data_IF_069086973079
#
_entry.id   IF_069086973079
#
_cell.length_a   1.000
_cell.length_b   1.000
_cell.length_c   1.000
_cell.angle_alpha   90.00
_cell.angle_beta   90.00
_cell.angle_gamma   90.00
#
_symmetry.space_group_name_H-M   'P 1'
#
loop_
_entity.id
_entity.type
_entity.pdbx_description
1 polymer ?
#
# COMPACT_ATOMS: atom_id res chain seq x y z
N UNK A 1 25.21 38.16 -27.08
CA UNK A 1 24.53 36.92 -27.05
C UNK A 1 24.79 36.28 -25.47
N UNK A 2 23.62 36.35 -24.53
CA UNK A 2 23.55 35.69 -23.26
C UNK A 2 23.85 34.10 -23.38
N UNK A 3 24.19 33.20 -23.09
CA UNK A 3 24.36 31.78 -23.15
C UNK A 3 23.34 31.32 -21.39
N UNK A 4 21.86 31.28 -21.53
CA UNK A 4 21.32 31.20 -20.12
C UNK A 4 21.91 30.03 -20.56
N UNK A 5 22.24 29.93 -18.86
CA UNK A 5 22.59 28.46 -18.52
C UNK A 5 21.46 27.32 -17.82
N UNK A 6 21.10 26.34 -18.73
CA UNK A 6 20.41 25.12 -18.24
C UNK A 6 20.89 25.23 -17.09
N UNK A 7 20.20 25.60 -15.97
CA UNK A 7 20.75 24.96 -14.19
C UNK A 7 19.81 23.89 -14.71
N UNK A 8 20.73 22.46 -14.48
CA UNK A 8 19.86 20.99 -14.28
C UNK A 8 19.75 21.01 -12.84
N UNK A 9 17.89 20.77 -13.13
CA UNK A 9 17.51 20.46 -12.44
C UNK A 9 17.44 19.26 -11.90
N UNK A 10 18.59 18.82 -11.41
CA UNK A 10 18.56 17.43 -10.43
C UNK A 10 17.21 17.43 -9.41
N UNK A 11 16.27 16.93 -10.14
CA UNK A 11 15.33 16.56 -8.71
C UNK A 11 15.55 15.82 -7.57
N UNK A 12 15.77 16.60 -6.44
CA UNK A 12 16.30 15.27 -5.37
C UNK A 12 15.17 13.92 -5.61
N UNK A 13 15.98 13.03 -4.86
CA UNK A 13 15.13 11.64 -4.97
C UNK A 13 14.40 11.52 -4.04
N UNK A 14 13.26 11.34 -3.77
CA UNK A 14 12.41 10.89 -2.49
C UNK A 14 13.29 10.31 -1.41
N UNK A 15 12.99 10.52 -0.15
CA UNK A 15 13.16 9.43 0.68
C UNK A 15 12.38 8.26 0.47
N UNK A 16 13.45 6.90 0.40
CA UNK A 16 12.87 5.81 0.45
C UNK A 16 13.09 4.72 1.25
N UNK A 17 12.23 4.42 2.73
CA UNK A 17 12.64 4.10 3.92
C UNK A 17 11.97 1.95 3.65
N UNK A 18 12.71 1.23 4.33
CA UNK A 18 12.22 0.06 4.56
C UNK A 18 11.63 -0.10 5.77
N UNK A 19 10.36 -0.58 5.61
CA UNK A 19 9.71 -0.74 6.81
C UNK A 19 10.60 -1.55 7.82
N UNK A 20 10.71 -1.34 9.28
CA UNK A 20 11.36 -1.90 10.16
C UNK A 20 10.65 -2.72 10.74
N UNK A 21 9.14 -3.18 10.18
CA UNK A 21 7.89 -4.14 10.71
C UNK A 21 7.90 -5.05 10.05
N UNK A 22 7.97 -4.46 8.42
CA UNK A 22 7.73 -5.87 8.09
C UNK A 22 8.46 -5.72 6.64
N UNK A 23 9.27 -6.88 6.28
CA UNK A 23 10.45 -7.06 5.19
C UNK A 23 9.85 -6.54 3.88
N UNK A 24 10.70 -5.78 2.81
CA UNK A 24 10.09 -5.70 1.51
C UNK A 24 8.99 -4.54 1.72
N UNK A 25 8.48 -3.91 2.41
CA UNK A 25 7.51 -3.04 2.22
C UNK A 25 7.68 -1.74 2.49
N UNK A 26 8.19 -0.86 1.65
CA UNK A 26 8.63 0.50 1.19
C UNK A 26 7.90 1.67 2.26
N UNK A 27 8.04 2.27 2.12
CA UNK A 27 7.28 3.55 2.84
C UNK A 27 8.18 4.92 1.69
N UNK A 28 7.89 5.50 0.60
CA UNK A 28 8.27 6.72 -0.27
C UNK A 28 7.41 7.95 0.57
N UNK A 29 8.48 8.73 0.89
CA UNK A 29 8.25 10.07 1.19
C UNK A 29 8.98 11.23 0.20
N UNK A 30 7.80 11.53 -0.55
CA UNK A 30 8.37 12.23 -1.68
C UNK A 30 8.44 13.67 -1.32
N UNK A 31 9.05 14.37 -2.25
CA UNK A 31 9.43 15.84 -2.14
C UNK A 31 8.50 16.77 -2.97
N UNK A 32 7.88 17.58 -2.19
CA UNK A 32 6.71 18.77 -2.35
C UNK A 32 7.49 19.69 -3.02
N UNK A 33 7.01 20.14 -4.17
CA UNK A 33 7.38 21.60 -4.85
C UNK A 33 6.14 22.63 -4.76
N UNK A 34 6.56 23.39 -3.73
CA UNK A 34 4.83 24.30 -3.66
C UNK A 34 5.48 25.85 -4.60
N UNK A 35 4.68 26.57 -5.03
CA UNK A 35 4.77 28.07 -5.30
C UNK A 35 3.31 28.35 -5.44
N UNK A 36 3.11 29.87 -5.81
CA UNK A 36 2.28 30.25 -5.91
C UNK A 36 0.74 29.71 -6.52
N UNK A 37 0.78 29.18 -7.10
CA UNK A 37 -0.15 28.13 -7.76
C UNK A 37 -0.74 26.78 -7.24
N UNK A 38 0.06 26.31 -5.77
CA UNK A 38 -0.11 25.07 -5.40
C UNK A 38 1.09 24.15 -5.40
N UNK A 39 0.99 23.15 -5.45
CA UNK A 39 2.03 22.04 -5.26
C UNK A 39 2.40 20.89 -6.24
N UNK A 40 3.16 21.04 -6.50
CA UNK A 40 3.36 19.44 -7.40
C UNK A 40 4.48 18.59 -6.62
N UNK A 41 3.80 17.09 -6.79
CA UNK A 41 4.58 16.27 -6.36
C UNK A 41 4.73 15.09 -7.02
N UNK A 42 5.86 14.52 -7.25
CA UNK A 42 6.03 12.97 -8.07
C UNK A 42 5.62 11.99 -6.91
N UNK A 43 4.76 11.51 -7.48
CA UNK A 43 4.15 10.04 -7.04
C UNK A 43 4.56 8.90 -6.97
N UNK A 44 5.32 8.73 -8.57
CA UNK A 44 5.51 7.14 -8.58
C UNK A 44 6.51 7.61 -9.37
N UNK A 45 7.65 6.92 -10.12
CA UNK A 45 9.01 6.31 -10.51
C UNK A 45 8.90 4.98 -10.14
N UNK A 46 9.36 4.14 -11.78
CA UNK A 46 10.11 2.86 -11.72
C UNK A 46 11.17 2.35 -10.83
N UNK A 47 12.22 3.65 -10.90
CA UNK A 47 13.41 3.27 -10.02
C UNK A 47 13.24 3.32 -8.39
N UNK A 48 12.28 3.29 -8.39
CA UNK A 48 12.07 4.31 -6.75
C UNK A 48 12.09 2.16 -6.09
N UNK A 49 11.84 1.31 -6.70
CA UNK A 49 11.51 -0.02 -6.48
C UNK A 49 12.60 -0.70 -6.89
N UNK A 50 13.75 -1.20 -5.84
CA UNK A 50 15.08 -1.61 -6.31
C UNK A 50 14.50 -3.56 -7.02
N UNK A 51 13.83 -3.97 -6.89
CA UNK A 51 13.37 -5.55 -7.33
C UNK A 51 12.89 -5.23 -8.90
N UNK A 52 13.32 -4.47 -9.90
CA UNK A 52 13.00 -3.74 -10.69
C UNK A 52 11.26 -4.26 -11.19
N UNK A 53 10.57 -4.63 -10.79
CA UNK A 53 8.80 -4.14 -10.88
C UNK A 53 8.19 -3.36 -11.23
N UNK A 54 7.53 -3.40 -12.61
CA UNK A 54 6.99 -2.02 -13.33
C UNK A 54 5.40 -2.38 -13.10
N UNK A 55 4.99 -1.20 -12.83
CA UNK A 55 3.54 -0.96 -12.60
C UNK A 55 3.27 -0.89 -13.45
N UNK A 56 2.67 -2.06 -13.76
CA UNK A 56 1.46 -1.54 -15.21
C UNK A 56 0.06 -1.55 -15.93
N UNK A 57 -0.29 -1.14 -14.24
CA UNK A 57 -2.03 -0.79 -13.78
C UNK A 57 -2.14 -0.11 -12.92
N UNK A 58 -2.77 1.31 -13.29
CA UNK A 58 -3.38 1.79 -12.41
C UNK A 58 -4.63 1.73 -11.87
N UNK A 59 -5.02 2.00 -11.19
CA UNK A 59 -6.66 2.30 -10.44
C UNK A 59 -6.68 3.58 -9.05
N UNK A 60 -8.25 3.57 -9.32
CA UNK A 60 -8.46 4.72 -7.92
C UNK A 60 -9.48 4.71 -8.18
N UNK A 61 -9.54 3.65 -6.69
CA UNK A 61 -11.53 4.27 -5.75
C UNK A 61 -11.48 5.36 -4.88
N UNK A 62 -12.62 5.79 -4.28
CA UNK A 62 -13.03 7.10 -3.87
C UNK A 62 -13.84 6.39 -2.37
N UNK A 63 -13.60 6.38 -1.69
CA UNK A 63 -14.29 5.95 -0.21
C UNK A 63 -15.10 6.69 0.34
N UNK A 64 -16.18 6.91 1.03
CA UNK A 64 -16.79 7.81 2.32
C UNK A 64 -16.14 7.28 3.51
N UNK A 65 -16.27 8.17 4.57
CA UNK A 65 -15.55 7.89 6.08
C UNK A 65 -16.38 7.15 6.37
N UNK A 66 -15.46 6.23 7.45
CA UNK A 66 -16.27 5.12 8.00
C UNK A 66 -16.18 3.74 7.14
N UNK A 67 -15.97 3.66 6.18
CA UNK A 67 -15.55 2.46 5.05
C UNK A 67 -13.84 1.92 5.41
N UNK A 68 -14.14 0.53 5.38
CA UNK A 68 -12.97 -0.46 5.72
C UNK A 68 -13.02 -1.22 4.47
N UNK A 69 -12.21 -1.22 3.60
CA UNK A 69 -11.46 -2.41 2.57
C UNK A 69 -10.29 -3.26 2.95
N UNK A 70 -10.40 -4.74 2.84
CA UNK A 70 -9.05 -5.66 3.31
C UNK A 70 -10.08 -6.32 4.21
N UNK A 71 -8.85 -7.52 4.66
CA UNK A 71 -7.66 -7.57 4.18
C UNK A 71 -7.39 -8.08 3.28
N UNK A 72 -7.18 -7.67 2.07
CA UNK A 72 -6.21 -8.77 0.79
C UNK A 72 -5.01 -8.86 1.01
N UNK A 73 -4.41 -9.78 -0.06
CA UNK A 73 -3.59 -10.33 -0.70
C UNK A 73 -3.36 -10.82 -1.58
N UNK A 74 -1.79 -10.85 -2.46
CA UNK A 74 -1.87 -11.18 -3.50
C UNK A 74 -0.83 -12.00 -3.52
N UNK A 75 -0.78 -13.33 -4.05
CA UNK A 75 0.61 -14.58 -3.96
C UNK A 75 1.65 -13.99 -5.14
N UNK A 76 1.35 -13.07 -5.74
CA UNK A 76 2.29 -12.84 -7.14
C UNK A 76 2.26 -11.10 -7.35
N UNK A 77 1.54 -10.49 -7.16
CA UNK A 77 1.40 -8.75 -7.57
C UNK A 77 2.21 -7.88 -6.11
N UNK A 78 2.29 -7.13 -6.47
CA UNK A 78 2.88 -6.29 -5.53
C UNK A 78 2.16 -5.40 -6.05
N UNK A 79 1.46 -4.35 -5.04
CA UNK A 79 1.04 -3.26 -5.12
C UNK A 79 1.62 -1.92 -4.79
N UNK A 80 1.89 -0.52 -4.73
CA UNK A 80 1.85 0.42 -4.46
C UNK A 80 0.59 1.98 -4.74
N UNK A 81 0.11 2.34 -3.04
CA UNK A 81 -0.10 3.29 -2.66
C UNK A 81 -0.24 4.38 -2.15
N UNK A 82 -1.02 5.23 -2.70
CA UNK A 82 -1.19 6.53 -2.73
C UNK A 82 -2.78 7.35 -2.42
N UNK A 83 -2.46 8.01 -0.96
CA UNK A 83 -3.70 8.87 -0.67
C UNK A 83 -3.74 10.31 -1.14
N UNK A 84 -4.50 10.77 -2.38
CA UNK A 84 -4.32 11.57 -2.74
C UNK A 84 -5.42 12.94 -2.26
N UNK A 85 -6.38 12.50 -1.66
CA UNK A 85 -7.47 13.14 -1.01
C UNK A 85 -7.71 12.25 0.01
N UNK A 86 -8.30 13.24 1.31
CA UNK A 86 -8.50 12.70 2.38
C UNK A 86 -7.36 11.52 3.80
N UNK A 87 -7.56 11.24 4.05
CA UNK A 87 -7.36 10.25 4.98
C UNK A 87 -7.20 8.90 5.57
N UNK A 88 -6.41 8.08 5.40
CA UNK A 88 -6.81 6.34 5.53
C UNK A 88 -5.46 5.92 6.34
N UNK A 89 -6.09 4.75 7.39
CA UNK A 89 -5.54 4.41 8.52
C UNK A 89 -5.31 3.15 7.23
N UNK A 90 -3.84 3.15 6.93
CA UNK A 90 -3.35 2.01 6.20
C UNK A 90 -3.08 0.77 7.22
N UNK A 91 -3.41 -0.62 7.05
CA UNK A 91 -2.95 -1.96 7.93
C UNK A 91 -2.32 -2.80 6.97
N UNK A 92 -1.06 -3.01 7.02
CA UNK A 92 -0.68 -4.30 6.65
C UNK A 92 -0.06 -5.71 7.94
N UNK A 93 -0.44 -6.66 7.15
CA UNK A 93 0.24 -7.76 7.87
C UNK A 93 0.75 -8.73 7.03
N UNK A 94 1.73 -9.30 7.29
CA UNK A 94 2.91 -10.18 6.68
C UNK A 94 2.32 -11.49 6.79
N UNK A 95 2.00 -12.27 5.94
CA UNK A 95 1.58 -13.67 6.05
C UNK A 95 2.59 -14.76 4.91
N UNK A 96 3.64 -14.01 5.36
CA UNK A 96 4.18 -15.07 4.72
C UNK A 96 5.06 -16.03 5.29
N UNK A 97 4.73 -17.14 4.85
CA UNK A 97 5.69 -18.62 5.76
C UNK A 97 6.74 -18.26 5.54
N UNK A 98 7.88 -18.46 6.73
CA UNK A 98 9.32 -18.44 6.49
C UNK A 98 9.91 -16.91 6.34
N UNK A 99 8.91 -15.62 6.40
CA UNK A 99 9.72 -14.54 6.37
C UNK A 99 9.76 -14.12 7.72
N UNK A 100 10.95 -13.66 7.93
CA UNK A 100 11.53 -13.20 8.92
C UNK A 100 10.39 -12.12 10.16
N UNK A 101 9.32 -11.65 9.17
CA UNK A 101 8.53 -10.49 10.08
C UNK A 101 7.17 -11.50 9.89
N UNK A 102 7.25 -13.10 9.39
CA UNK A 102 5.61 -13.47 9.27
C UNK A 102 5.03 -13.10 10.69
N UNK A 103 3.95 -12.65 10.44
CA UNK A 103 2.82 -12.49 11.87
C UNK A 103 2.63 -11.04 12.00
N UNK A 104 3.41 -10.43 11.70
CA UNK A 104 4.02 -8.42 12.05
C UNK A 104 2.48 -7.79 11.62
N UNK A 105 2.36 -7.05 11.98
CA UNK A 105 1.45 -6.00 11.60
C UNK A 105 1.52 -5.11 11.57
N UNK A 106 1.78 -3.58 11.14
CA UNK A 106 2.03 -2.31 10.80
C UNK A 106 0.53 -1.50 10.22
N UNK A 107 0.66 -0.43 11.38
CA UNK A 107 -0.59 0.49 10.89
C UNK A 107 -0.07 1.70 10.89
N UNK A 108 -0.20 2.57 9.40
CA UNK A 108 0.21 4.05 9.20
C UNK A 108 -0.98 4.70 8.77
N UNK A 109 -0.90 5.86 9.03
CA UNK A 109 -1.42 7.13 8.30
C UNK A 109 -1.06 7.25 7.01
N UNK A 110 -1.98 7.53 6.09
CA UNK A 110 -1.44 8.03 4.79
C UNK A 110 -2.34 8.85 4.22
N UNK A 111 -1.82 10.30 4.14
CA UNK A 111 -3.25 11.32 3.83
C UNK A 111 -2.44 12.32 2.69
N UNK A 112 -3.29 12.98 2.49
CA UNK A 112 -3.01 13.99 1.21
C UNK A 112 -2.24 15.44 1.85
N UNK A 113 -1.74 15.67 2.79
CA UNK A 113 -0.77 16.24 3.70
C UNK A 113 0.75 15.46 3.74
N UNK A 114 0.75 14.40 4.20
CA UNK A 114 2.04 13.85 4.14
C UNK A 114 2.26 13.28 2.87
N UNK A 115 1.81 12.83 2.08
CA UNK A 115 1.77 12.46 0.26
C UNK A 115 2.45 11.54 0.66
N UNK A 116 2.51 10.24 2.07
CA UNK A 116 3.17 8.85 1.40
C UNK A 116 2.98 7.97 0.56
N UNK A 117 3.76 7.08 0.11
CA UNK A 117 3.82 6.29 -1.04
C UNK A 117 3.54 4.81 0.33
N UNK A 118 3.06 3.86 -0.35
CA UNK A 118 3.40 2.62 0.33
C UNK A 118 3.60 1.47 -0.61
N UNK A 119 4.74 0.89 -0.88
CA UNK A 119 5.15 0.09 -1.65
C UNK A 119 5.01 -1.36 -1.02
N UNK A 120 3.56 -2.34 -1.09
CA UNK A 120 3.31 -3.77 -0.33
C UNK A 120 3.75 -4.98 -1.15
N UNK A 121 4.41 -5.48 -0.93
CA UNK A 121 5.05 -6.67 -2.21
C UNK A 121 4.07 -8.31 -1.37
N UNK A 122 4.07 -9.17 -2.28
CA UNK A 122 3.18 -10.10 -2.91
C UNK A 122 3.49 -10.57 -1.19
N UNK A 123 2.33 -11.22 -0.96
CA UNK A 123 2.05 -11.80 0.36
C UNK A 123 1.90 -11.15 1.40
N UNK A 124 1.75 -9.96 1.95
CA UNK A 124 1.59 -8.91 2.57
C UNK A 124 0.16 -8.27 2.23
N UNK A 125 -0.65 -8.96 3.39
CA UNK A 125 -1.92 -8.45 3.06
C UNK A 125 -2.29 -7.47 3.51
N UNK A 126 -3.18 -6.73 3.23
CA UNK A 126 -2.93 -4.80 2.97
C UNK A 126 -4.61 -4.93 2.72
N UNK A 127 -4.94 -3.47 3.63
CA UNK A 127 -6.23 -2.70 3.31
C UNK A 127 -5.92 -1.14 4.31
N UNK A 128 -7.23 -0.88 4.45
CA UNK A 128 -7.37 0.46 4.81
C UNK A 128 -8.52 0.85 5.63
N UNK A 129 -8.66 1.86 6.23
CA UNK A 129 -10.02 2.61 6.85
C UNK A 129 -9.88 3.89 6.51
N UNK A 130 -10.85 4.23 6.12
CA UNK A 130 -10.91 6.11 5.69
C UNK A 130 -11.78 6.50 6.92
N UNK A 131 -10.74 6.99 7.15
CA UNK A 131 -10.42 8.50 8.45
C UNK A 131 -11.40 9.20 8.08
N UNK A 132 -11.83 9.94 6.74
CA UNK A 132 -12.31 10.81 6.15
C UNK A 132 -12.70 10.59 4.79
N UNK A 133 -13.85 11.05 3.79
CA UNK A 133 -13.57 11.26 2.52
C UNK A 133 -12.53 11.16 1.95
N UNK A 134 -12.19 9.93 0.73
CA UNK A 134 -10.98 9.76 0.42
C UNK A 134 -10.80 9.33 -0.79
N UNK A 135 -9.89 9.77 -1.45
CA UNK A 135 -9.49 9.01 -2.95
C UNK A 135 -8.01 8.58 -2.37
N UNK A 136 -8.27 6.36 -3.26
CA UNK A 136 -6.90 6.43 -3.04
C UNK A 136 -6.85 6.31 -4.57
N UNK A 137 -5.47 6.50 -4.86
CA UNK A 137 -5.02 6.16 -6.15
C UNK A 137 -3.85 4.73 -5.65
N UNK A 138 -3.63 3.16 -6.42
CA UNK A 138 -2.65 2.25 -6.08
C UNK A 138 -2.67 2.08 -7.52
N UNK A 139 -1.33 1.70 -7.73
CA UNK A 139 -0.48 1.47 -9.27
C UNK A 139 -0.28 -0.41 -9.10
N UNK A 140 -0.09 -1.34 -9.53
CA UNK A 140 -0.01 -3.10 -9.41
C UNK A 140 0.88 -3.32 -10.55
N UNK A 141 1.63 -4.01 -10.50
CA UNK A 141 3.01 -4.81 -11.00
C UNK A 141 2.41 -6.22 -12.17
N UNK A 142 1.15 -6.44 -12.00
CA UNK A 142 -0.11 -7.31 -12.79
C UNK A 142 -1.22 -6.42 -12.81
N UNK A 143 -1.84 -7.09 -14.37
CA UNK A 143 -3.31 -6.79 -14.51
C UNK A 143 -4.36 -8.09 -13.74
N UNK A 144 -5.41 -7.02 -13.51
CA UNK A 144 -6.31 -8.27 -12.64
C UNK A 144 -6.24 -9.41 -13.31
N UNK A 145 -6.49 -9.99 -12.06
CA UNK A 145 -7.02 -11.90 -12.02
C UNK A 145 -7.51 -12.22 -10.61
N UNK A 146 -8.86 -12.12 -11.19
CA UNK A 146 -9.43 -12.99 -9.79
C UNK A 146 -8.79 -13.55 -9.13
N UNK A 147 -8.15 -14.84 -9.60
CA UNK A 147 -7.47 -16.18 -9.09
C UNK A 147 -6.37 -15.48 -8.08
N UNK A 148 -5.92 -14.50 -8.32
CA UNK A 148 -4.82 -13.83 -7.03
C UNK A 148 -5.70 -12.82 -6.58
N UNK A 149 -6.81 -12.60 -6.28
CA UNK A 149 -7.44 -11.73 -5.41
C UNK A 149 -7.98 -12.40 -4.12
N UNK A 150 -7.09 -12.47 -2.82
CA UNK A 150 -7.42 -13.05 -1.68
C UNK A 150 -7.58 -12.56 -0.46
N UNK A 151 -7.95 -12.67 0.60
CA UNK A 151 -8.40 -12.53 1.80
C UNK A 151 -8.35 -12.73 2.53
N UNK A 152 -8.28 -11.98 4.18
CA UNK A 152 -7.82 -12.85 5.42
C UNK A 152 -8.64 -11.81 6.45
N UNK A 153 -9.39 -12.39 7.17
CA UNK A 153 -10.57 -11.26 8.15
C UNK A 153 -9.97 -10.45 8.78
N UNK A 154 -10.77 -9.20 8.16
CA UNK A 154 -10.34 -7.90 8.97
C UNK A 154 -10.36 -7.79 10.24
N UNK A 155 -11.25 -8.22 11.20
CA UNK A 155 -11.02 -8.41 12.44
C UNK A 155 -10.27 -9.43 12.85
N UNK A 156 -9.35 -10.07 12.80
CA UNK A 156 -8.52 -11.07 12.74
C UNK A 156 -7.77 -10.93 14.57
N UNK A 157 -8.14 -11.89 15.69
CA UNK A 157 -7.51 -11.29 16.50
C UNK A 157 -5.87 -11.24 16.90
N UNK A 158 -5.37 -12.62 15.64
CA UNK A 158 -3.99 -12.80 15.48
C UNK A 158 -3.62 -11.46 14.81
N UNK A 159 -4.27 -10.53 13.86
CA UNK A 159 -3.52 -9.75 13.20
C UNK A 159 -3.66 -8.49 14.31
N UNK A 160 -4.51 -8.04 14.70
CA UNK A 160 -4.85 -7.30 15.83
C UNK A 160 -4.92 -5.62 14.99
N UNK A 161 -5.35 -5.67 13.64
CA UNK A 161 -5.27 -4.54 13.09
C UNK A 161 -6.12 -3.48 13.88
N UNK A 162 -5.12 -2.44 13.95
CA UNK A 162 -5.89 -0.73 14.49
C UNK A 162 -6.41 -0.02 13.32
N UNK A 163 -7.66 0.00 13.01
CA UNK A 163 -8.28 0.96 12.10
C UNK A 163 -9.03 1.96 12.46
N UNK A 164 -8.55 2.44 13.59
CA UNK A 164 -8.70 3.85 13.89
C UNK A 164 -10.58 3.65 14.02
N UNK A 165 -11.10 2.91 14.07
CA UNK A 165 -12.61 3.04 13.78
C UNK A 165 -13.79 1.79 14.85
N UNK A 166 -14.26 1.88 15.12
CA UNK A 166 -15.52 1.50 16.24
C UNK A 166 -16.76 0.82 15.44
N UNK A 167 -16.92 0.92 14.71
CA UNK A 167 -18.09 0.64 13.73
C UNK A 167 -18.26 0.65 12.00
N UNK A 168 -17.12 0.08 11.51
CA UNK A 168 -16.76 0.03 10.18
C UNK A 168 -17.56 -0.24 9.16
N UNK A 169 -18.19 0.11 7.94
CA UNK A 169 -18.87 -0.37 7.09
C UNK A 169 -17.60 -1.35 6.12
N UNK A 170 -18.10 -2.54 5.81
CA UNK A 170 -17.56 -3.47 4.96
C UNK A 170 -18.70 -4.07 3.90
N UNK A 171 -17.76 -4.22 2.82
CA UNK A 171 -18.19 -5.49 1.74
C UNK A 171 -18.60 -6.60 2.50
N UNK A 172 -19.23 -7.10 1.94
CA UNK A 172 -20.06 -8.62 2.11
C UNK A 172 -18.81 -9.39 1.81
N UNK A 173 -18.01 -9.44 1.07
CA UNK A 173 -16.69 -10.07 0.68
C UNK A 173 -15.61 -9.76 1.61
N UNK A 174 -15.80 -9.05 2.26
CA UNK A 174 -14.51 -8.48 3.44
C UNK A 174 -15.02 -9.31 4.77
N UNK A 175 -16.35 -9.33 5.02
CA UNK A 175 -16.54 -9.69 6.33
C UNK A 175 -16.65 -11.28 6.23
N UNK A 176 -16.46 -11.93 5.03
CA UNK A 176 -16.61 -13.19 4.95
C UNK A 176 -15.17 -13.86 4.71
N UNK A 177 -14.18 -13.23 4.94
CA UNK A 177 -12.54 -13.62 4.36
C UNK A 177 -12.51 -14.78 6.08
N UNK A 178 -11.68 -15.54 5.58
CA UNK A 178 -11.26 -16.65 6.93
C UNK A 178 -9.95 -16.01 7.30
N UNK A 179 -9.95 -16.87 8.67
CA UNK A 179 -9.38 -16.34 9.29
C UNK A 179 -7.59 -16.58 9.18
N UNK A 180 -6.69 -16.05 9.38
CA UNK A 180 -5.36 -16.63 9.34
C UNK A 180 -4.76 -17.88 9.51
N UNK A 181 -5.21 -18.40 10.95
CA UNK A 181 -5.32 -19.60 11.38
C UNK A 181 -5.91 -20.69 10.60
N UNK A 182 -6.47 -20.16 9.52
CA UNK A 182 -7.42 -21.39 8.58
C UNK A 182 -6.81 -21.33 7.00
N UNK A 183 -6.23 -20.18 6.66
CA UNK A 183 -5.58 -19.71 5.50
C UNK A 183 -4.95 -21.64 5.76
N UNK A 184 -5.13 -22.53 4.39
CA UNK A 184 -4.99 -23.21 3.54
C UNK A 184 -3.37 -23.28 2.35
N UNK A 185 -2.64 -24.10 2.55
CA UNK A 185 -1.31 -24.24 2.41
C UNK A 185 -1.09 -23.69 1.13
N UNK A 186 -1.98 -24.13 -0.03
CA UNK A 186 -2.40 -23.52 -1.23
C UNK A 186 -2.01 -22.20 -1.39
N UNK A 187 -3.02 -21.47 -0.16
CA UNK A 187 -3.46 -19.86 -0.40
C UNK A 187 -2.90 -19.09 0.51
N UNK A 188 -1.80 -19.65 1.31
CA UNK A 188 -1.16 -19.30 2.80
C UNK A 188 0.53 -18.99 1.74
N UNK A 189 1.12 -17.54 1.26
CA UNK A 189 2.38 -17.19 0.75
C UNK A 189 3.62 -17.81 1.61
N UNK A 190 4.16 -17.78 0.95
CA UNK A 190 5.51 -17.77 1.39
C UNK A 190 6.61 -16.82 1.14
N UNK A 191 7.59 -16.71 1.78
CA UNK A 191 8.49 -15.47 1.69
C UNK A 191 9.46 -15.98 0.38
N UNK A 192 9.36 -16.97 -0.19
CA UNK A 192 10.31 -17.46 -1.00
C UNK A 192 10.01 -17.27 -2.42
N UNK A 193 8.78 -16.76 -3.08
CA UNK A 193 7.97 -15.95 -3.85
C UNK A 193 9.42 -14.98 -4.53
N UNK A 194 10.19 -15.38 -4.93
CA UNK A 194 10.95 -14.56 -5.52
C UNK A 194 10.67 -14.57 -6.56
N UNK A 195 10.58 -14.11 -7.58
CA UNK A 195 10.50 -13.76 -9.08
C UNK A 195 11.09 -12.26 -9.36
#
# INVERSE_FOLDING_TARGET
MSRTAWRSYARPVPTIEQSDRINDVCIVKPDKYGDERGVFIETYRRSWFPLGREMVQANRAERQAGAVVGLHYHLHQADYWTVPRGRARVVLHDLRAGSPTDGATLCLDVDADNALGVFIPPGVAHGFASLTDLTISYLVDSYYNPSDELGVAWDDPAIAADWGLTDPVLSARDQANPRRADLGANVRPHANLRR
#
